data_IF_535836070962
#
_entry.id   IF_535836070962
#
_cell.length_a   1.000
_cell.length_b   1.000
_cell.length_c   1.000
_cell.angle_alpha   90.00
_cell.angle_beta   90.00
_cell.angle_gamma   90.00
#
_symmetry.space_group_name_H-M   'P 1'
#
loop_
_entity.id
_entity.type
_entity.pdbx_description
1 polymer ?
#
# COMPACT_ATOMS: atom_id res chain seq x y z
N UNK A 1 18.48 31.62 -27.46
CA UNK A 1 18.68 30.46 -27.00
C UNK A 1 19.57 30.58 -25.60
N UNK A 2 18.87 29.93 -24.79
CA UNK A 2 19.91 30.11 -23.37
C UNK A 2 20.15 28.89 -22.69
N UNK A 3 21.88 28.90 -22.60
CA UNK A 3 22.44 27.58 -22.70
C UNK A 3 21.84 27.00 -21.37
N UNK A 4 21.60 27.48 -20.67
CA UNK A 4 20.63 26.62 -19.11
C UNK A 4 19.13 25.89 -19.97
N UNK A 5 18.56 26.46 -21.42
CA UNK A 5 17.27 25.87 -21.51
C UNK A 5 17.82 23.96 -22.07
N UNK A 6 18.73 24.52 -22.96
CA UNK A 6 19.30 23.08 -23.64
C UNK A 6 19.49 22.30 -22.41
N UNK A 7 20.39 22.39 -21.45
CA UNK A 7 20.92 22.07 -20.11
C UNK A 7 19.88 21.40 -19.55
N UNK A 8 18.46 21.99 -19.71
CA UNK A 8 17.93 21.27 -18.65
C UNK A 8 16.56 20.46 -19.62
N UNK A 9 16.77 20.59 -20.95
CA UNK A 9 16.33 19.26 -21.96
C UNK A 9 16.98 17.94 -21.88
N UNK A 10 18.54 18.14 -21.60
CA UNK A 10 19.30 16.97 -21.80
C UNK A 10 19.23 16.27 -20.69
N UNK A 11 19.01 17.02 -19.06
CA UNK A 11 18.67 16.19 -17.90
C UNK A 11 17.99 15.65 -17.80
N UNK A 12 16.24 16.14 -18.61
CA UNK A 12 15.68 15.41 -18.76
C UNK A 12 16.06 14.00 -19.77
N UNK A 13 16.58 14.11 -20.90
CA UNK A 13 16.47 13.03 -21.77
C UNK A 13 16.90 12.22 -20.97
N UNK A 14 18.17 12.39 -20.43
CA UNK A 14 19.22 11.23 -19.70
C UNK A 14 18.10 10.62 -18.57
N UNK A 15 17.34 11.30 -17.67
CA UNK A 15 16.73 10.72 -16.80
C UNK A 15 15.45 10.16 -17.21
N UNK A 16 15.18 10.31 -18.71
CA UNK A 16 14.02 9.52 -19.54
C UNK A 16 15.00 7.86 -19.48
N UNK A 17 16.38 7.59 -20.34
CA UNK A 17 17.08 6.68 -20.79
C UNK A 17 17.49 6.14 -19.67
N UNK A 18 17.82 6.70 -18.29
CA UNK A 18 17.74 5.90 -16.71
C UNK A 18 16.48 5.00 -16.43
N UNK A 19 15.53 5.85 -16.44
CA UNK A 19 14.04 5.22 -16.32
C UNK A 19 13.97 4.11 -17.33
N UNK A 20 14.03 3.85 -18.74
CA UNK A 20 13.89 3.05 -19.30
C UNK A 20 14.68 1.76 -19.11
N UNK A 21 15.88 1.91 -18.13
CA UNK A 21 16.80 0.86 -17.71
C UNK A 21 16.39 0.47 -16.16
N UNK A 22 15.90 1.11 -16.00
CA UNK A 22 15.12 0.77 -14.74
C UNK A 22 13.62 -0.19 -14.87
N UNK A 23 12.99 0.60 -15.84
CA UNK A 23 11.96 -0.50 -15.95
C UNK A 23 11.64 -1.27 -16.51
N UNK A 24 12.98 -1.86 -17.49
CA UNK A 24 13.59 -2.97 -18.20
C UNK A 24 13.88 -4.01 -17.04
N UNK A 25 14.24 -3.30 -15.46
CA UNK A 25 15.08 -3.76 -14.66
C UNK A 25 13.48 -4.39 -13.72
N UNK A 26 12.82 -3.54 -13.44
CA UNK A 26 11.57 -3.93 -13.31
C UNK A 26 10.44 -5.06 -13.73
N UNK A 27 10.12 -4.84 -14.70
CA UNK A 27 9.77 -5.56 -15.91
C UNK A 27 10.05 -7.17 -15.49
N UNK A 28 11.12 -7.57 -14.90
CA UNK A 28 11.40 -8.81 -14.09
C UNK A 28 10.74 -9.09 -12.48
N UNK A 29 9.94 -8.54 -11.80
CA UNK A 29 9.27 -8.67 -10.43
C UNK A 29 7.52 -7.92 -10.79
N UNK A 30 7.08 -9.01 -10.56
CA UNK A 30 5.43 -9.39 -10.63
C UNK A 30 4.77 -8.04 -10.81
N UNK A 31 5.00 -6.98 -12.30
CA UNK A 31 4.49 -5.65 -12.17
C UNK A 31 2.91 -5.70 -12.65
N UNK A 32 1.84 -5.24 -12.26
CA UNK A 32 0.13 -5.46 -12.37
C UNK A 32 0.04 -4.85 -13.81
N UNK A 33 -1.53 -5.87 -14.65
CA UNK A 33 -1.14 -5.80 -15.97
C UNK A 33 -1.60 -4.58 -16.25
N UNK A 34 -2.39 -3.32 -15.71
CA UNK A 34 -2.56 -1.97 -15.76
C UNK A 34 -1.75 -1.24 -16.03
N UNK A 35 -0.31 -1.27 -14.51
CA UNK A 35 0.83 -0.65 -15.23
C UNK A 35 1.74 -1.10 -16.15
N UNK A 36 1.93 -2.42 -17.03
CA UNK A 36 2.36 -2.80 -18.09
C UNK A 36 1.64 -2.12 -18.81
N UNK A 37 0.17 -1.78 -19.16
CA UNK A 37 -0.63 -1.45 -20.44
C UNK A 37 -0.40 0.44 -20.11
N UNK A 38 -0.17 0.63 -18.59
CA UNK A 38 0.05 2.47 -19.09
C UNK A 38 1.43 2.84 -19.64
N UNK A 39 2.57 1.77 -19.36
CA UNK A 39 3.74 1.62 -19.68
C UNK A 39 4.02 1.86 -21.19
N UNK A 40 3.11 0.85 -21.29
CA UNK A 40 3.28 0.26 -22.97
C UNK A 40 2.69 1.40 -23.57
N UNK A 41 1.61 2.36 -23.37
CA UNK A 41 0.99 3.34 -23.89
C UNK A 41 2.05 4.62 -24.01
N UNK A 42 2.53 4.90 -22.69
CA UNK A 42 3.58 5.71 -22.66
C UNK A 42 4.50 5.58 -23.61
N UNK A 43 5.32 4.47 -23.46
CA UNK A 43 5.99 3.68 -24.82
C UNK A 43 5.92 4.17 -26.32
N UNK A 44 4.13 4.17 -26.70
CA UNK A 44 4.04 4.75 -27.86
C UNK A 44 3.76 5.54 -28.23
N UNK A 45 3.55 6.77 -27.24
CA UNK A 45 3.37 8.29 -26.97
C UNK A 45 4.56 8.78 -27.34
N UNK A 46 5.61 8.07 -26.82
CA UNK A 46 7.05 8.97 -26.66
C UNK A 46 7.82 8.63 -28.22
N UNK A 47 7.08 7.31 -28.73
CA UNK A 47 7.87 7.02 -29.94
C UNK A 47 7.20 8.32 -31.29
N UNK A 48 5.37 8.22 -30.85
CA UNK A 48 4.98 8.98 -31.68
C UNK A 48 5.76 10.38 -31.76
N UNK A 49 5.79 10.85 -30.62
CA UNK A 49 6.94 12.37 -30.06
C UNK A 49 7.63 12.39 -31.01
N UNK A 50 8.72 11.21 -31.14
CA UNK A 50 9.86 11.19 -32.03
C UNK A 50 9.53 11.08 -32.91
N UNK A 51 8.56 10.78 -33.73
CA UNK A 51 8.16 11.01 -34.83
C UNK A 51 7.76 11.95 -35.51
N UNK A 52 6.55 12.74 -34.79
CA UNK A 52 6.68 14.26 -34.76
C UNK A 52 7.89 15.01 -35.05
N UNK A 53 8.75 14.78 -34.31
CA UNK A 53 9.58 15.61 -33.87
C UNK A 53 10.28 15.78 -35.75
N UNK A 54 11.05 14.21 -35.72
CA UNK A 54 11.12 14.04 -37.04
C UNK A 54 10.48 14.49 -38.58
N UNK A 55 9.22 15.00 -38.67
CA UNK A 55 8.89 15.48 -39.28
C UNK A 55 8.41 17.06 -39.35
N UNK A 56 9.00 17.19 -37.86
CA UNK A 56 9.36 18.47 -38.05
C UNK A 56 10.26 19.24 -38.67
N UNK A 57 11.53 18.52 -38.47
CA UNK A 57 12.82 18.43 -39.06
C UNK A 57 12.58 18.90 -41.04
N UNK A 58 11.43 18.12 -41.54
CA UNK A 58 11.04 18.50 -42.31
C UNK A 58 10.81 19.60 -43.25
N UNK A 59 9.68 20.29 -42.04
CA UNK A 59 8.90 21.69 -42.54
C UNK A 59 10.33 22.72 -42.98
N UNK A 60 10.41 23.45 -44.30
CA UNK A 60 10.86 24.36 -44.50
C UNK A 60 10.61 25.73 -43.97
N UNK A 61 9.24 25.56 -43.56
CA UNK A 61 8.73 27.03 -43.42
C UNK A 61 9.31 27.05 -41.73
N UNK A 62 10.00 28.12 -41.55
CA UNK A 62 10.77 28.58 -39.99
C UNK A 62 9.70 28.75 -38.79
N UNK A 63 8.78 29.07 -39.67
CA UNK A 63 7.73 29.68 -38.55
C UNK A 63 6.55 28.91 -38.23
N UNK A 64 6.73 27.48 -39.27
CA UNK A 64 5.86 26.32 -38.72
C UNK A 64 6.26 25.67 -38.21
N UNK A 65 7.87 25.45 -38.19
CA UNK A 65 8.53 24.89 -37.15
C UNK A 65 8.66 25.11 -36.15
N UNK A 66 8.65 26.70 -35.89
CA UNK A 66 8.87 26.89 -34.16
C UNK A 66 7.48 27.20 -33.14
N UNK A 67 6.44 27.21 -34.50
CA UNK A 67 4.93 26.87 -33.52
C UNK A 67 5.36 25.03 -33.53
N UNK A 68 5.49 24.10 -34.54
CA UNK A 68 5.32 22.99 -33.88
C UNK A 68 6.38 22.22 -32.51
N UNK A 69 7.09 22.76 -33.26
CA UNK A 69 8.23 22.78 -32.04
C UNK A 69 8.03 22.97 -30.44
N UNK A 70 7.44 24.29 -30.28
CA UNK A 70 6.87 25.01 -29.54
C UNK A 70 5.98 23.34 -28.69
N UNK A 71 4.90 23.56 -29.47
CA UNK A 71 3.71 22.28 -28.88
C UNK A 71 4.54 21.05 -28.61
N UNK A 72 5.69 20.65 -29.44
CA UNK A 72 6.47 19.02 -28.97
C UNK A 72 6.63 19.39 -27.81
N UNK A 73 7.71 20.44 -27.59
CA UNK A 73 8.25 20.65 -25.95
C UNK A 73 6.76 20.78 -24.87
N UNK A 74 5.90 21.44 -25.02
CA UNK A 74 4.87 21.42 -24.24
C UNK A 74 4.33 20.01 -24.13
N UNK A 75 4.34 18.97 -24.86
CA UNK A 75 3.42 17.67 -24.80
C UNK A 75 4.64 16.86 -24.21
N UNK A 76 6.39 16.95 -24.44
CA UNK A 76 6.97 16.65 -23.57
C UNK A 76 7.33 16.61 -22.29
N UNK A 77 7.20 17.91 -22.11
CA UNK A 77 6.64 18.12 -20.56
C UNK A 77 5.52 17.83 -19.69
N UNK A 78 4.53 17.88 -20.78
CA UNK A 78 3.14 17.10 -20.19
C UNK A 78 3.60 15.63 -19.56
N UNK A 79 4.46 14.65 -20.31
CA UNK A 79 4.39 13.83 -20.58
C UNK A 79 5.42 13.04 -19.26
N UNK A 80 6.60 14.04 -19.12
CA UNK A 80 7.55 14.08 -17.90
C UNK A 80 6.58 14.34 -16.91
N UNK A 81 5.96 15.25 -16.51
CA UNK A 81 5.28 15.58 -15.46
C UNK A 81 4.68 14.49 -15.26
N UNK A 82 3.75 14.09 -16.03
CA UNK A 82 2.80 12.42 -15.77
C UNK A 82 3.71 11.00 -15.28
N UNK A 83 4.37 10.58 -15.41
CA UNK A 83 5.74 10.08 -15.63
C UNK A 83 5.81 10.35 -14.24
N UNK A 84 6.78 11.07 -13.95
CA UNK A 84 6.84 11.72 -12.43
C UNK A 84 5.72 10.99 -11.55
N UNK A 85 4.49 11.67 -11.46
CA UNK A 85 3.18 11.53 -11.00
C UNK A 85 3.28 10.12 -10.57
N UNK A 86 3.21 9.71 -12.00
CA UNK A 86 2.73 7.78 -11.80
C UNK A 86 4.30 7.54 -11.25
N UNK A 87 4.91 7.57 -11.12
CA UNK A 87 6.23 7.27 -10.62
C UNK A 87 6.25 6.93 -8.94
N UNK A 88 5.28 8.38 -8.72
CA UNK A 88 5.38 8.50 -7.20
C UNK A 88 3.92 7.92 -6.58
N UNK A 89 2.96 7.63 -7.48
CA UNK A 89 2.18 7.03 -6.92
C UNK A 89 2.19 4.94 -6.40
N UNK A 90 3.03 5.16 -7.54
CA UNK A 90 3.88 3.64 -7.85
C UNK A 90 4.63 3.28 -6.51
N UNK A 91 5.09 3.88 -6.13
CA UNK A 91 6.21 3.72 -4.23
C UNK A 91 5.04 3.67 -3.38
N UNK A 92 3.84 5.16 -3.33
CA UNK A 92 2.99 4.69 -2.91
C UNK A 92 2.19 3.68 -2.24
N UNK A 93 1.65 3.01 -3.29
CA UNK A 93 1.26 1.65 -3.57
C UNK A 93 1.93 0.73 -3.08
N UNK A 94 3.39 0.49 -3.55
CA UNK A 94 4.24 -0.57 -3.10
C UNK A 94 4.52 -0.30 -1.42
N UNK A 95 4.58 0.77 -0.82
CA UNK A 95 4.49 1.28 0.84
C UNK A 95 2.86 0.75 1.73
N UNK A 96 2.19 1.05 0.63
CA UNK A 96 0.92 0.61 1.19
C UNK A 96 0.53 -0.74 1.01
N UNK A 97 1.03 -1.69 0.61
CA UNK A 97 0.69 -3.06 0.12
C UNK A 97 2.24 -3.80 1.49
N UNK A 98 3.13 -3.13 1.65
CA UNK A 98 3.55 -3.62 2.74
C UNK A 98 3.05 -3.20 3.95
N UNK A 99 2.25 -2.44 4.00
CA UNK A 99 1.65 -1.93 5.24
C UNK A 99 0.64 -2.88 5.53
N UNK A 100 0.15 -3.32 4.47
CA UNK A 100 -0.91 -4.05 4.59
C UNK A 100 -1.06 -5.43 4.76
N UNK A 101 0.45 -6.03 4.47
CA UNK A 101 0.93 -7.27 4.69
C UNK A 101 1.26 -7.20 6.52
N UNK A 102 2.21 -6.59 6.56
CA UNK A 102 2.54 -6.12 8.32
C UNK A 102 1.38 -6.62 9.13
N UNK A 103 0.20 -5.80 8.95
CA UNK A 103 -1.03 -5.69 9.71
C UNK A 103 -1.58 -7.23 9.20
N UNK A 104 -1.87 -7.51 8.35
CA UNK A 104 -2.39 -8.79 7.77
C UNK A 104 -2.20 -9.94 8.74
N UNK A 105 -0.56 -10.18 9.08
CA UNK A 105 0.58 -10.74 9.83
C UNK A 105 0.33 -10.76 11.31
N UNK A 106 0.17 -9.13 11.85
CA UNK A 106 -0.27 -9.11 13.09
C UNK A 106 -1.81 -9.75 13.67
N UNK A 107 -2.73 -9.49 12.44
CA UNK A 107 -4.26 -9.89 12.94
C UNK A 107 -4.21 -11.60 12.81
N UNK A 108 -3.05 -11.94 12.12
CA UNK A 108 -3.16 -14.05 12.40
C UNK A 108 -2.82 -14.47 13.50
N UNK A 109 -1.42 -13.20 13.95
CA UNK A 109 -0.54 -13.74 15.25
C UNK A 109 -2.34 -13.35 16.08
N UNK A 110 -2.81 -12.31 16.35
CA UNK A 110 -3.98 -12.53 17.53
C UNK A 110 -4.75 -13.13 17.55
N UNK A 111 -5.54 -13.38 16.01
CA UNK A 111 -6.70 -14.29 15.51
C UNK A 111 -6.98 -15.80 16.27
N UNK A 112 -4.72 -16.62 16.31
CA UNK A 112 -4.95 -17.48 16.89
C UNK A 112 -4.82 -17.92 18.07
N UNK A 113 -5.86 -17.98 19.19
CA UNK A 113 -5.42 -18.55 20.38
C UNK A 113 -4.34 -19.51 20.74
N UNK A 114 -3.11 -19.26 21.27
CA UNK A 114 -2.18 -20.18 21.83
C UNK A 114 -2.70 -20.98 22.37
N UNK A 115 -3.99 -20.86 23.55
CA UNK A 115 -3.97 -21.56 24.46
C UNK A 115 -5.99 -22.33 24.02
N UNK A 116 -5.83 -23.68 23.78
CA UNK A 116 -7.20 -24.06 23.83
C UNK A 116 -7.97 -23.99 25.09
N UNK A 117 -9.51 -23.61 25.06
CA UNK A 117 -10.00 -23.04 26.17
C UNK A 117 -11.59 -23.91 25.76
N UNK A 118 -12.02 -24.29 27.45
CA UNK A 118 -12.85 -25.13 27.15
C UNK A 118 -13.95 -24.35 28.36
N UNK A 119 -15.65 -24.01 27.76
CA UNK A 119 -16.36 -23.35 28.31
C UNK A 119 -16.61 -24.55 29.35
N UNK A 120 -16.53 -24.33 31.12
CA UNK A 120 -17.59 -25.09 31.97
C UNK A 120 -18.24 -24.04 32.54
N UNK A 121 -19.13 -24.04 32.97
CA UNK A 121 -20.51 -23.15 33.35
C UNK A 121 -20.13 -21.47 32.65
N UNK A 122 -19.72 -20.81 33.00
CA UNK A 122 -20.37 -19.51 32.33
C UNK A 122 -18.97 -18.71 32.53
N UNK A 123 -17.81 -19.84 32.38
CA UNK A 123 -16.38 -19.27 32.83
C UNK A 123 -15.46 -19.82 31.55
N UNK A 124 -14.63 -19.36 30.76
CA UNK A 124 -13.90 -20.50 30.18
C UNK A 124 -12.17 -20.82 31.01
N UNK A 125 -11.72 -22.17 30.62
CA UNK A 125 -10.85 -23.04 31.55
C UNK A 125 -9.91 -23.52 30.67
N UNK A 126 -8.44 -23.24 30.55
CA UNK A 126 -7.40 -23.73 29.65
C UNK A 126 -7.63 -25.67 30.06
N UNK A 127 -7.04 -26.34 29.11
CA UNK A 127 -6.75 -27.92 28.98
C UNK A 127 -6.27 -28.37 30.27
N UNK A 128 -5.25 -27.37 30.73
CA UNK A 128 -5.06 -28.07 32.37
C UNK A 128 -5.75 -27.23 33.54
N UNK A 129 -6.52 -26.85 33.46
CA UNK A 129 -7.51 -26.73 34.14
C UNK A 129 -7.36 -25.06 34.96
N UNK A 130 -6.09 -24.37 33.95
CA UNK A 130 -6.54 -22.88 34.90
C UNK A 130 -7.62 -22.63 34.12
N UNK A 131 -8.10 -21.51 35.32
CA UNK A 131 -9.24 -20.70 35.35
C UNK A 131 -9.90 -20.00 36.64
N UNK A 132 -11.19 -19.05 36.72
CA UNK A 132 -12.22 -19.17 35.92
C UNK A 132 -11.23 -17.96 34.73
N UNK A 133 -11.93 -18.02 33.50
CA UNK A 133 -11.49 -16.36 32.38
C UNK A 133 -12.86 -16.14 32.00
N UNK A 134 -13.05 -14.61 31.73
CA UNK A 134 -14.09 -14.06 31.41
C UNK A 134 -14.47 -14.25 29.77
N UNK A 135 -16.08 -14.98 29.92
CA UNK A 135 -16.36 -15.35 28.54
C UNK A 135 -16.25 -14.24 27.52
N UNK A 136 -16.73 -13.15 28.61
CA UNK A 136 -16.83 -11.77 27.53
C UNK A 136 -15.67 -11.10 26.85
N UNK A 137 -14.38 -10.76 27.63
CA UNK A 137 -13.11 -10.81 27.23
C UNK A 137 -12.63 -11.42 26.47
N UNK A 138 -12.79 -13.04 26.15
CA UNK A 138 -12.27 -14.10 25.42
C UNK A 138 -12.67 -13.62 24.19
N UNK A 139 -14.62 -13.60 23.91
CA UNK A 139 -15.62 -13.86 22.68
C UNK A 139 -14.66 -12.68 22.42
N UNK A 140 -15.18 -11.55 22.66
CA UNK A 140 -14.71 -10.23 22.16
C UNK A 140 -13.57 -9.97 21.68
N UNK A 141 -12.72 -10.31 22.05
CA UNK A 141 -10.87 -10.01 22.21
C UNK A 141 -9.64 -10.97 22.30
N UNK A 142 -10.48 -12.36 22.30
CA UNK A 142 -9.48 -13.25 22.72
C UNK A 142 -8.32 -13.44 23.53
N UNK A 143 -9.14 -12.46 24.64
CA UNK A 143 -8.30 -12.44 25.90
C UNK A 143 -8.60 -13.15 26.86
N UNK A 144 -7.27 -13.74 27.46
CA UNK A 144 -7.39 -14.79 28.83
C UNK A 144 -7.81 -13.68 30.05
N UNK A 145 -8.93 -12.89 30.28
CA UNK A 145 -8.90 -12.00 31.66
C UNK A 145 -9.21 -13.25 32.97
N UNK A 146 -8.31 -13.10 33.81
CA UNK A 146 -9.27 -13.98 34.98
C UNK A 146 -10.01 -13.56 35.54
N UNK A 147 -11.06 -13.92 36.31
CA UNK A 147 -12.41 -13.25 36.57
C UNK A 147 -11.83 -13.53 38.44
N UNK A 148 -11.96 -12.42 39.12
CA UNK A 148 -12.12 -12.74 40.21
C UNK A 148 -12.90 -13.21 40.97
N UNK A 149 -12.93 -13.97 42.02
CA UNK A 149 -13.78 -14.50 42.72
C UNK A 149 -14.46 -14.15 43.94
N UNK A 150 -14.98 -12.87 44.07
CA UNK A 150 -15.57 -12.29 45.41
C UNK A 150 -17.11 -12.95 46.10
N UNK A 151 -16.59 -13.10 47.54
CA UNK A 151 -17.39 -14.18 48.42
C UNK A 151 -18.61 -13.48 48.87
N UNK A 152 -19.35 -12.42 48.58
CA UNK A 152 -20.40 -11.49 49.83
C UNK A 152 -21.26 -12.85 50.43
N UNK A 153 -21.12 -13.48 51.66
CA UNK A 153 -22.34 -14.17 52.29
C UNK A 153 -22.35 -15.11 51.92
N UNK A 154 -23.96 -15.50 51.26
CA UNK A 154 -24.43 -16.92 50.74
C UNK A 154 -23.82 -16.64 49.20
N UNK A 155 -23.70 -15.29 48.19
CA UNK A 155 -23.61 -15.33 47.07
C UNK A 155 -22.27 -15.29 46.75
N UNK A 156 -21.67 -15.98 45.59
CA UNK A 156 -20.80 -15.59 45.09
C UNK A 156 -21.01 -15.11 43.54
N UNK A 157 -19.94 -14.26 43.77
CA UNK A 157 -19.94 -13.00 42.60
C UNK A 157 -18.81 -13.27 41.94
N UNK A 158 -18.63 -13.49 40.46
CA UNK A 158 -17.73 -13.45 39.33
C UNK A 158 -17.27 -11.74 39.22
N UNK A 159 -16.30 -11.23 38.91
CA UNK A 159 -16.03 -9.62 38.62
C UNK A 159 -15.00 -9.79 37.72
N UNK A 160 -15.18 -9.73 36.28
CA UNK A 160 -13.85 -9.35 35.50
C UNK A 160 -13.11 -8.32 35.45
N UNK A 161 -12.01 -7.96 35.85
CA UNK A 161 -11.27 -6.77 36.63
C UNK A 161 -10.81 -6.24 34.72
N UNK A 162 -11.45 -5.97 33.55
CA UNK A 162 -10.79 -5.44 32.22
C UNK A 162 -12.30 -4.81 32.18
N UNK A 163 -13.36 -5.95 32.32
CA UNK A 163 -14.88 -5.25 31.60
C UNK A 163 -15.29 -4.85 32.38
N UNK A 164 -15.66 -5.38 33.88
CA UNK A 164 -15.68 -5.40 35.12
C UNK A 164 -17.48 -6.03 34.75
N UNK A 165 -17.08 -6.85 33.91
CA UNK A 165 -18.82 -7.81 33.69
C UNK A 165 -18.75 -8.60 35.08
N UNK A 166 -20.14 -8.33 35.45
CA UNK A 166 -20.51 -9.23 37.10
C UNK A 166 -21.40 -9.96 36.82
N UNK A 167 -20.64 -11.66 37.15
CA UNK A 167 -21.51 -13.24 36.61
C UNK A 167 -21.81 -13.76 38.37
N UNK A 168 -23.41 -13.80 38.10
CA UNK A 168 -22.89 -14.60 39.19
C UNK A 168 -24.33 -15.94 38.55
N UNK A 169 -24.22 -16.79 39.77
CA UNK A 169 -24.25 -18.06 39.68
C UNK A 169 -23.49 -19.62 39.33
N UNK A 170 -22.14 -19.61 40.43
CA UNK A 170 -21.30 -20.31 40.77
C UNK A 170 -21.84 -22.00 41.60
#
# INVERSE_FOLDING_TARGET
MDDGQLAAEFRLYRSVVEMDEHLRKATGEAMTAELLQAMTGMKTMLDSLKLLKGYGDEVEDVQKRGEFMRIIGELSLELAETQIRLSSELRAKEDLERVIKELQKEIDELKTPTVAVTLKGNHYFTEDGQGPYCVGCYDAKRRLARVLLTQAGPIRMAECSQCHNKISGF
#
